data_IF_056926865992
#
_entry.id   IF_056926865992
#
_cell.length_a   1.000
_cell.length_b   1.000
_cell.length_c   1.000
_cell.angle_alpha   90.00
_cell.angle_beta   90.00
_cell.angle_gamma   90.00
#
_symmetry.space_group_name_H-M   'P 1'
#
loop_
_entity.id
_entity.type
_entity.pdbx_description
1 polymer ?
#
# COMPACT_ATOMS: atom_id res chain seq x y z
N UNK A 1 23.83 48.14 -30.86
CA UNK A 1 22.69 47.87 -29.87
C UNK A 1 22.36 46.49 -30.78
N UNK A 2 22.85 45.61 -29.86
CA UNK A 2 22.19 43.92 -29.93
C UNK A 2 22.83 42.81 -28.88
N UNK A 3 22.57 42.85 -27.95
CA UNK A 3 22.61 41.94 -26.92
C UNK A 3 22.32 42.06 -25.27
N UNK A 4 20.29 42.34 -25.73
CA UNK A 4 19.78 41.77 -24.42
C UNK A 4 18.17 41.20 -24.79
N UNK A 5 18.98 39.44 -25.06
CA UNK A 5 17.83 38.67 -25.40
C UNK A 5 18.35 37.43 -25.15
N UNK A 6 18.64 36.92 -23.44
CA UNK A 6 18.85 35.33 -23.83
C UNK A 6 19.17 35.25 -21.61
N UNK A 7 18.10 35.80 -21.16
CA UNK A 7 18.68 35.36 -19.73
C UNK A 7 16.69 35.58 -19.10
N UNK A 8 16.18 34.25 -19.47
CA UNK A 8 14.52 34.08 -19.52
C UNK A 8 14.05 33.03 -19.73
N UNK A 9 14.72 31.86 -18.98
CA UNK A 9 14.85 30.32 -19.72
C UNK A 9 15.15 29.61 -18.21
N UNK A 10 14.89 30.07 -17.45
CA UNK A 10 15.02 28.87 -16.41
C UNK A 10 14.26 29.17 -14.89
N UNK A 11 13.11 29.08 -15.24
CA UNK A 11 12.48 28.79 -13.87
C UNK A 11 10.78 28.15 -14.52
N UNK A 12 11.11 26.91 -15.22
CA UNK A 12 10.15 25.89 -15.15
C UNK A 12 9.63 25.08 -13.67
N UNK A 13 8.85 25.49 -12.91
CA UNK A 13 8.28 24.97 -11.49
C UNK A 13 8.63 23.13 -11.74
N UNK A 14 9.73 23.43 -10.63
CA UNK A 14 9.57 21.35 -10.69
C UNK A 14 8.49 21.12 -10.32
N UNK A 15 7.22 20.61 -10.92
CA UNK A 15 6.00 20.05 -10.61
C UNK A 15 6.16 19.01 -9.58
N UNK A 16 6.19 19.60 -8.07
CA UNK A 16 5.75 18.73 -6.89
C UNK A 16 4.67 17.63 -7.48
N UNK A 17 5.54 16.49 -7.81
CA UNK A 17 4.19 15.42 -8.30
C UNK A 17 3.99 14.96 -6.53
N UNK A 18 3.13 14.86 -6.31
CA UNK A 18 2.24 13.94 -5.32
C UNK A 18 2.46 12.57 -5.45
N UNK A 19 3.39 12.23 -5.48
CA UNK A 19 3.13 10.34 -5.37
C UNK A 19 2.72 9.43 -4.64
N UNK A 20 1.17 9.02 -4.53
CA UNK A 20 0.89 8.12 -3.41
C UNK A 20 2.26 7.06 -3.46
N UNK A 21 2.68 7.47 -2.18
CA UNK A 21 3.34 6.45 -0.98
C UNK A 21 2.68 5.35 -0.55
N UNK A 22 3.11 4.13 -1.96
CA UNK A 22 2.78 2.71 -1.37
C UNK A 22 4.35 1.94 -1.51
N UNK A 23 4.57 1.86 -0.23
CA UNK A 23 5.91 0.79 -0.06
C UNK A 23 5.29 -1.13 -0.56
N UNK A 24 6.08 -0.89 -1.33
CA UNK A 24 5.56 -2.50 -2.30
C UNK A 24 5.26 -3.74 -1.53
N UNK A 25 4.15 -3.53 -1.66
CA UNK A 25 3.14 -4.67 -0.36
C UNK A 25 1.61 -4.93 -0.53
N UNK A 26 1.34 -5.68 -0.83
CA UNK A 26 -0.42 -5.32 -1.61
C UNK A 26 -1.10 -4.85 -0.08
N UNK A 27 -1.82 -4.05 -0.10
CA UNK A 27 -2.17 -3.38 0.81
C UNK A 27 -3.24 -3.95 1.58
N UNK A 28 -2.86 -5.38 2.56
CA UNK A 28 -4.15 -6.27 2.75
C UNK A 28 -4.11 -6.03 4.66
N UNK A 29 -5.59 -5.63 5.26
CA UNK A 29 -5.28 -5.18 6.57
C UNK A 29 -4.81 -6.65 6.94
N UNK A 30 -4.95 -6.38 8.85
CA UNK A 30 -4.43 -7.44 9.45
C UNK A 30 -5.62 -7.81 9.73
N UNK A 31 -5.85 -9.21 9.31
CA UNK A 31 -7.13 -9.98 9.58
C UNK A 31 -6.52 -11.42 9.66
N UNK A 32 -7.49 -12.39 10.24
CA UNK A 32 -7.47 -13.23 10.39
C UNK A 32 -8.53 -14.23 9.44
N UNK A 33 -7.73 -14.72 8.45
CA UNK A 33 -8.57 -14.81 7.54
C UNK A 33 -8.43 -17.08 7.27
N UNK A 34 -7.78 -17.29 8.29
CA UNK A 34 -7.36 -18.99 8.50
C UNK A 34 -8.31 -19.61 9.78
N UNK A 35 -8.51 -20.08 10.64
CA UNK A 35 -8.99 -20.93 11.57
C UNK A 35 -8.65 -20.68 12.67
N UNK A 36 -7.14 -20.04 13.01
CA UNK A 36 -6.44 -19.26 14.13
C UNK A 36 -7.06 -18.42 14.55
N UNK A 37 -6.79 -18.48 16.43
CA UNK A 37 -7.37 -17.71 16.72
C UNK A 37 -6.33 -16.06 16.67
N UNK A 38 -5.36 -16.55 16.61
CA UNK A 38 -4.63 -14.53 16.07
C UNK A 38 -3.26 -15.26 15.35
N UNK A 39 -2.97 -14.29 14.80
CA UNK A 39 -1.81 -14.17 14.01
C UNK A 39 -0.70 -13.09 13.95
N UNK A 40 0.60 -13.19 14.10
CA UNK A 40 1.68 -12.00 14.09
C UNK A 40 2.26 -11.85 12.81
N UNK A 41 2.64 -11.60 12.01
CA UNK A 41 3.09 -11.38 10.95
C UNK A 41 4.20 -10.29 10.84
N UNK A 42 5.73 -10.42 10.31
CA UNK A 42 6.52 -9.06 10.02
C UNK A 42 6.51 -9.46 8.58
N UNK A 43 6.97 -8.80 8.04
CA UNK A 43 7.00 -8.30 6.99
C UNK A 43 7.49 -7.17 6.29
N UNK A 44 9.32 -7.78 5.72
CA UNK A 44 10.07 -6.95 4.76
C UNK A 44 10.05 -7.01 3.66
N UNK A 45 9.71 -5.82 2.60
CA UNK A 45 9.47 -5.26 1.45
C UNK A 45 10.72 -4.38 1.26
N UNK A 46 11.48 -4.90 -0.18
CA UNK A 46 12.47 -4.08 -0.54
C UNK A 46 12.40 -3.66 -2.04
N UNK A 47 12.09 -2.55 -2.56
CA UNK A 47 11.40 -1.98 -3.94
C UNK A 47 12.01 -1.28 -4.41
N UNK A 48 12.31 -1.26 -5.52
CA UNK A 48 12.67 -0.09 -6.52
C UNK A 48 12.03 0.89 -7.14
N UNK A 49 12.21 2.27 -7.54
CA UNK A 49 11.31 3.34 -8.29
C UNK A 49 11.91 3.40 -9.15
N UNK A 50 11.94 3.40 -10.68
CA UNK A 50 12.59 3.60 -11.59
C UNK A 50 12.14 4.42 -12.45
N UNK A 51 10.43 4.26 -12.59
CA UNK A 51 9.88 4.91 -13.61
C UNK A 51 9.00 5.80 -12.98
N UNK A 52 8.16 7.22 -13.49
CA UNK A 52 7.35 7.70 -13.30
C UNK A 52 6.25 7.79 -14.59
N UNK A 53 5.03 7.91 -14.10
CA UNK A 53 4.10 7.91 -14.69
C UNK A 53 3.25 8.78 -14.39
N UNK A 54 3.24 10.07 -15.39
CA UNK A 54 2.61 11.17 -14.80
C UNK A 54 0.90 11.29 -15.50
N UNK A 55 0.14 12.23 -14.73
CA UNK A 55 -1.52 12.03 -15.24
C UNK A 55 -1.92 12.29 -16.51
N UNK A 56 -1.27 12.29 -17.81
CA UNK A 56 -1.15 11.85 -19.04
C UNK A 56 -1.02 10.34 -19.50
N UNK A 57 -0.77 9.72 -18.44
CA UNK A 57 -0.33 8.09 -18.64
C UNK A 57 1.34 8.19 -19.36
N UNK A 58 1.96 9.47 -19.54
CA UNK A 58 3.05 8.99 -20.32
C UNK A 58 4.50 8.83 -19.12
N UNK A 59 4.79 7.71 -19.46
CA UNK A 59 6.38 7.10 -18.51
C UNK A 59 7.57 7.86 -19.08
N UNK A 60 8.00 8.07 -17.46
CA UNK A 60 9.16 8.66 -17.82
C UNK A 60 10.73 7.80 -16.80
N UNK A 61 11.25 7.62 -17.47
CA UNK A 61 12.64 6.85 -16.64
C UNK A 61 12.95 7.86 -15.38
N UNK A 62 13.12 7.50 -14.20
CA UNK A 62 14.15 8.18 -13.44
C UNK A 62 15.84 8.60 -13.96
N UNK A 63 16.50 9.16 -13.82
CA UNK A 63 18.29 9.26 -13.82
C UNK A 63 18.71 8.74 -12.75
N UNK A 64 17.97 8.64 -11.46
CA UNK A 64 18.67 7.66 -10.38
C UNK A 64 17.20 7.39 -9.94
N UNK A 65 17.73 6.18 -9.28
CA UNK A 65 16.94 5.03 -8.60
C UNK A 65 16.38 5.30 -7.36
N UNK A 66 15.10 5.56 -6.91
CA UNK A 66 14.69 5.52 -5.49
C UNK A 66 14.83 4.04 -5.05
N UNK A 67 15.05 3.84 -3.74
CA UNK A 67 14.92 2.24 -2.90
C UNK A 67 14.27 2.85 -1.77
N UNK A 68 12.92 2.27 -1.59
CA UNK A 68 11.52 1.58 -0.56
C UNK A 68 12.04 0.54 0.07
N UNK A 69 12.33 0.90 1.45
CA UNK A 69 12.64 -0.40 2.10
C UNK A 69 11.10 -0.16 3.34
N UNK A 70 10.37 -1.14 3.96
CA UNK A 70 9.10 -1.35 4.85
C UNK A 70 9.40 -2.71 5.53
N UNK A 71 9.74 -2.41 6.32
CA UNK A 71 9.37 -3.50 7.83
C UNK A 71 8.02 -3.03 8.44
N UNK A 72 7.06 -4.12 8.22
CA UNK A 72 5.34 -3.70 8.72
C UNK A 72 4.95 -4.83 9.55
N UNK A 73 5.40 -4.76 10.47
CA UNK A 73 4.54 -5.32 11.78
C UNK A 73 2.71 -5.65 11.75
N UNK A 74 2.52 -6.80 11.76
CA UNK A 74 0.59 -7.09 11.89
C UNK A 74 -0.04 -7.51 12.47
N UNK A 75 -0.75 -7.65 13.53
CA UNK A 75 -1.26 -8.52 14.44
C UNK A 75 -2.73 -8.63 14.45
N UNK A 76 -3.40 -9.34 14.66
CA UNK A 76 -5.00 -9.84 14.40
C UNK A 76 -4.88 -10.82 15.49
N UNK A 77 -6.22 -10.29 15.52
CA UNK A 77 -6.98 -11.38 16.99
C UNK A 77 -8.41 -11.14 16.75
N UNK A 78 -9.15 -12.69 17.12
CA UNK A 78 -10.57 -12.87 16.90
C UNK A 78 -10.85 -12.90 18.33
N UNK A 79 -11.34 -11.64 18.61
CA UNK A 79 -12.37 -11.59 19.95
C UNK A 79 -13.32 -12.24 20.57
N UNK A 80 -14.12 -12.63 19.27
CA UNK A 80 -15.12 -13.37 19.80
C UNK A 80 -15.95 -13.94 18.49
N UNK A 81 -16.38 -15.17 18.64
CA UNK A 81 -16.51 -16.04 17.45
C UNK A 81 -16.80 -15.95 15.97
N UNK A 82 -16.79 -14.76 15.31
CA UNK A 82 -17.10 -13.64 14.70
C UNK A 82 -16.27 -12.10 14.27
N UNK A 83 -16.20 -11.84 15.28
CA UNK A 83 -15.55 -10.70 15.62
C UNK A 83 -13.79 -10.58 15.64
N UNK A 84 -13.50 -9.84 14.98
CA UNK A 84 -11.63 -9.66 15.36
C UNK A 84 -11.00 -8.62 15.00
N UNK A 85 -9.86 -8.03 15.90
CA UNK A 85 -9.51 -6.52 15.78
C UNK A 85 -7.86 -7.11 15.56
N UNK A 86 -7.53 -6.14 14.58
CA UNK A 86 -5.73 -6.21 14.23
C UNK A 86 -5.01 -4.45 14.25
N UNK A 87 -3.93 -4.60 13.92
CA UNK A 87 -3.38 -3.45 13.81
C UNK A 87 -2.07 -3.86 12.73
N UNK A 88 -1.59 -2.57 11.80
CA UNK A 88 -0.47 -2.47 11.32
C UNK A 88 0.28 -1.32 11.57
N UNK A 89 1.40 -1.45 11.79
CA UNK A 89 2.96 -0.92 12.36
C UNK A 89 3.96 -0.65 11.25
N UNK A 90 4.53 0.11 10.02
CA UNK A 90 5.12 0.00 8.95
C UNK A 90 6.55 0.97 9.60
N UNK A 91 7.38 0.79 9.16
CA UNK A 91 8.66 1.42 9.39
C UNK A 91 8.95 1.68 7.80
N UNK A 92 9.51 3.35 7.27
CA UNK A 92 9.27 3.26 6.18
C UNK A 92 10.91 3.61 6.18
N UNK A 93 12.06 3.03 5.60
CA UNK A 93 13.12 3.73 4.93
C UNK A 93 13.30 4.16 3.18
N UNK A 94 13.41 5.70 2.81
CA UNK A 94 13.77 5.73 1.69
C UNK A 94 14.97 6.16 1.31
N UNK A 95 15.70 5.80 0.20
CA UNK A 95 16.95 5.84 -0.24
C UNK A 95 17.25 6.52 -2.00
N UNK A 96 18.46 7.29 -2.05
CA UNK A 96 18.81 8.00 -3.24
C UNK A 96 19.99 8.18 -3.07
N UNK A 97 20.63 7.43 -4.05
CA UNK A 97 22.12 7.85 -3.80
C UNK A 97 23.03 7.56 -2.43
N UNK A 98 22.83 8.45 -1.77
CA UNK A 98 23.89 8.05 -0.64
C UNK A 98 22.89 8.94 0.46
N UNK A 99 21.79 9.64 0.19
CA UNK A 99 21.11 10.45 0.81
C UNK A 99 20.04 9.01 1.48
N UNK A 100 19.84 8.99 2.78
CA UNK A 100 18.68 8.07 3.51
C UNK A 100 17.46 8.98 4.28
N UNK A 101 16.57 7.93 4.43
CA UNK A 101 15.56 8.45 5.80
C UNK A 101 15.27 7.42 6.25
N UNK A 102 14.38 7.60 7.34
CA UNK A 102 13.75 6.42 7.86
C UNK A 102 12.83 6.57 8.81
N UNK A 103 11.50 6.51 8.84
CA UNK A 103 10.33 7.26 9.93
C UNK A 103 9.92 6.39 9.87
N UNK A 104 8.74 6.44 11.01
CA UNK A 104 7.27 5.57 11.34
C UNK A 104 6.23 5.63 9.66
N UNK A 105 5.61 4.74 9.09
CA UNK A 105 4.75 5.10 8.11
C UNK A 105 3.32 5.59 9.09
N UNK A 106 2.59 5.44 8.13
CA UNK A 106 0.66 5.30 9.07
C UNK A 106 0.24 4.40 9.33
N UNK A 107 0.26 4.42 10.71
CA UNK A 107 -0.56 3.12 11.26
C UNK A 107 -2.12 2.88 11.29
N UNK A 108 -2.37 1.69 10.90
CA UNK A 108 -3.50 0.92 10.74
C UNK A 108 -4.03 0.36 12.07
N UNK A 109 -5.10 0.37 12.15
CA UNK A 109 -6.67 0.01 12.88
C UNK A 109 -7.42 -0.62 12.51
N UNK A 110 -7.93 -1.96 12.87
CA UNK A 110 -9.09 -2.46 11.97
C UNK A 110 -10.32 -3.70 13.18
N UNK A 111 -11.23 -3.51 12.59
CA UNK A 111 -11.94 -4.57 13.23
C UNK A 111 -12.32 -5.09 11.93
N UNK A 112 -12.91 -6.52 12.26
CA UNK A 112 -13.49 -7.40 11.24
C UNK A 112 -14.70 -7.87 11.74
N UNK A 113 -15.67 -8.52 10.94
CA UNK A 113 -16.50 -9.42 11.29
C UNK A 113 -16.67 -10.82 10.15
N UNK A 114 -17.09 -11.35 10.59
CA UNK A 114 -17.38 -12.34 9.68
C UNK A 114 -18.66 -13.02 9.22
N UNK A 115 -18.88 -12.48 8.15
CA UNK A 115 -20.62 -12.37 7.69
C UNK A 115 -20.72 -13.70 6.79
N UNK A 116 -19.90 -14.36 6.23
CA UNK A 116 -20.15 -15.57 5.78
C UNK A 116 -19.33 -16.66 6.37
N UNK A 117 -19.26 -17.21 7.54
CA UNK A 117 -18.79 -18.05 7.83
C UNK A 117 -18.56 -19.58 7.17
N UNK A 118 -18.10 -20.59 7.07
CA UNK A 118 -17.78 -21.69 6.45
C UNK A 118 -18.05 -22.87 7.82
N UNK A 119 -18.91 -22.80 8.56
CA UNK A 119 -19.16 -24.34 9.37
C UNK A 119 -18.90 -25.27 8.70
N UNK A 120 -19.39 -25.63 7.63
CA UNK A 120 -19.75 -27.12 7.11
C UNK A 120 -18.95 -26.37 5.91
N UNK A 121 -18.14 -27.21 4.93
CA UNK A 121 -17.19 -27.20 3.68
C UNK A 121 -18.14 -27.49 2.51
N UNK A 122 -17.90 -26.15 1.84
CA UNK A 122 -19.03 -26.59 0.51
C UNK A 122 -18.22 -26.07 -0.71
N UNK A 123 -17.92 -26.96 -1.86
CA UNK A 123 -16.87 -26.63 -3.16
C UNK A 123 -17.17 -25.33 -3.75
N UNK A 124 -18.06 -24.69 -3.25
CA UNK A 124 -18.74 -23.26 -3.93
C UNK A 124 -18.87 -22.16 -3.03
N UNK A 125 -19.44 -22.43 -1.54
CA UNK A 125 -19.45 -21.14 -0.63
C UNK A 125 -18.16 -20.71 -0.14
N UNK A 126 -17.68 -19.19 -0.42
CA UNK A 126 -16.11 -18.87 0.32
C UNK A 126 -16.51 -18.56 1.35
N UNK A 127 -15.35 -18.38 1.98
CA UNK A 127 -15.69 -17.65 3.72
C UNK A 127 -15.63 -16.45 3.24
N UNK A 128 -16.43 -15.01 3.70
CA UNK A 128 -16.92 -13.86 3.85
C UNK A 128 -16.39 -13.39 4.83
N UNK A 129 -15.57 -12.19 4.91
CA UNK A 129 -15.00 -11.13 6.06
C UNK A 129 -15.50 -9.79 5.56
N UNK A 130 -16.05 -9.07 6.20
CA UNK A 130 -16.19 -7.80 6.21
C UNK A 130 -15.36 -7.11 7.14
N UNK A 131 -14.94 -5.80 6.63
CA UNK A 131 -13.78 -5.53 8.01
C UNK A 131 -14.03 -3.83 7.76
N UNK A 132 -13.84 -2.66 8.64
CA UNK A 132 -13.41 -1.54 8.83
C UNK A 132 -12.23 -1.25 9.30
N UNK A 133 -11.36 -0.32 8.75
CA UNK A 133 -10.38 0.05 8.98
C UNK A 133 -10.09 1.84 9.44
N UNK A 134 -9.24 2.14 10.32
CA UNK A 134 -9.18 3.80 10.54
C UNK A 134 -7.26 3.55 10.29
N UNK A 135 -6.78 4.25 9.71
CA UNK A 135 -5.31 4.66 9.73
C UNK A 135 -5.39 6.70 9.87
N UNK A 136 -4.49 6.19 11.05
CA UNK A 136 -3.60 6.97 11.87
C UNK A 136 -2.24 7.80 10.88
N UNK A 137 -2.56 9.14 11.26
CA UNK A 137 -1.63 9.89 10.18
C UNK A 137 -0.12 10.30 11.43
N UNK A 138 0.63 8.80 11.91
CA UNK A 138 1.61 8.60 12.12
C UNK A 138 3.12 8.98 11.45
N UNK A 139 2.89 8.47 10.43
CA UNK A 139 3.89 8.88 9.22
C UNK A 139 3.75 10.61 8.38
N UNK A 140 4.99 10.66 8.12
CA UNK A 140 5.13 11.78 7.53
C UNK A 140 4.55 12.25 6.06
N UNK A 141 3.56 13.35 5.63
CA UNK A 141 3.19 13.14 4.21
C UNK A 141 4.21 13.86 3.69
N UNK A 142 4.09 14.11 2.36
CA UNK A 142 4.94 14.34 1.52
C UNK A 142 4.21 16.07 1.46
N UNK A 143 3.53 16.34 1.51
CA UNK A 143 2.68 17.84 2.07
C UNK A 143 3.93 18.25 3.20
N UNK A 144 4.75 17.52 3.97
CA UNK A 144 5.44 18.15 5.53
C UNK A 144 6.69 17.83 4.67
N UNK A 145 7.10 17.22 3.88
CA UNK A 145 8.39 16.98 3.20
C UNK A 145 9.22 18.05 3.40
N UNK A 146 10.83 17.70 4.52
CA UNK A 146 11.58 19.22 4.30
C UNK A 146 13.00 18.82 3.54
N UNK A 147 12.81 17.49 3.50
CA UNK A 147 14.26 17.00 2.52
C UNK A 147 13.72 17.06 1.01
N UNK A 148 14.73 17.74 0.34
CA UNK A 148 14.76 18.40 -1.11
C UNK A 148 14.28 16.79 -2.33
N UNK A 149 14.72 15.82 -1.55
CA UNK A 149 14.50 15.01 -2.43
C UNK A 149 12.98 14.07 -1.74
N UNK A 150 12.28 14.48 -1.08
CA UNK A 150 11.06 13.93 -0.22
C UNK A 150 11.44 12.89 0.61
N UNK A 151 12.53 12.07 0.58
CA UNK A 151 12.63 11.12 1.04
C UNK A 151 12.11 11.01 2.61
N UNK A 152 12.00 11.96 3.47
CA UNK A 152 11.42 11.89 4.82
C UNK A 152 9.37 12.09 4.78
N UNK A 153 9.80 11.81 3.27
CA UNK A 153 7.51 10.97 3.27
C UNK A 153 7.43 9.38 3.70
N UNK A 154 7.16 9.40 4.59
CA UNK A 154 7.15 7.55 5.23
C UNK A 154 5.82 7.33 5.28
N UNK A 155 4.34 8.15 5.11
CA UNK A 155 3.21 7.90 4.68
C UNK A 155 2.37 8.78 4.18
N UNK A 156 0.93 8.79 3.98
CA UNK A 156 0.61 9.75 3.90
C UNK A 156 -0.26 11.19 4.38
N UNK A 157 0.15 10.64 5.68
CA UNK A 157 0.03 11.20 6.82
C UNK A 157 -1.09 11.85 7.04
N UNK A 158 -2.46 11.26 6.69
CA UNK A 158 -4.15 12.11 6.85
C UNK A 158 -4.87 10.51 7.87
N UNK A 159 -5.73 10.71 8.40
CA UNK A 159 -6.49 10.16 8.82
C UNK A 159 -7.36 9.93 7.74
N UNK A 160 -7.87 8.69 7.97
CA UNK A 160 -8.96 7.63 6.65
C UNK A 160 -9.49 6.44 7.42
N UNK A 161 -11.14 6.54 6.78
CA UNK A 161 -11.65 5.97 7.18
C UNK A 161 -11.84 4.84 6.27
N UNK A 162 -11.53 3.65 6.43
CA UNK A 162 -11.83 2.23 4.93
C UNK A 162 -13.27 1.12 5.78
N UNK A 163 -13.83 1.05 4.20
CA UNK A 163 -14.67 -0.42 4.73
C UNK A 163 -14.20 -1.20 3.57
N UNK A 164 -14.24 -2.51 4.00
CA UNK A 164 -13.75 -3.87 2.79
C UNK A 164 -14.24 -4.91 3.05
N UNK A 165 -14.52 -5.59 2.45
CA UNK A 165 -14.70 -6.98 2.12
C UNK A 165 -13.63 -7.95 1.96
N UNK A 166 -13.25 -9.40 2.55
CA UNK A 166 -12.09 -10.49 2.06
C UNK A 166 -12.82 -11.53 1.84
N UNK A 167 -12.90 -12.44 0.69
CA UNK A 167 -13.61 -13.63 0.51
C UNK A 167 -12.59 -14.43 -0.01
N UNK A 168 -12.87 -15.95 0.74
CA UNK A 168 -11.22 -16.59 0.65
C UNK A 168 -12.17 -18.07 0.16
N UNK A 169 -11.03 -19.17 -0.71
CA UNK A 169 -11.83 -20.34 -0.94
C UNK A 169 -10.71 -21.38 -1.04
N UNK A 170 -11.07 -22.53 -0.25
CA UNK A 170 -10.13 -23.22 -0.75
C UNK A 170 -10.62 -24.30 -1.21
N UNK A 171 -10.33 -25.10 -2.32
CA UNK A 171 -10.96 -26.22 -3.09
C UNK A 171 -9.61 -27.24 -3.45
N UNK A 172 -9.66 -28.43 -2.70
CA UNK A 172 -8.60 -29.07 -3.03
C UNK A 172 -7.34 -28.61 -2.50
N UNK A 173 -6.14 -28.42 -3.76
CA UNK A 173 -4.91 -27.94 -3.74
C UNK A 173 -4.76 -26.38 -3.90
N UNK A 174 -6.19 -26.21 -4.00
CA UNK A 174 -5.99 -24.99 -5.08
C UNK A 174 -6.69 -23.63 -4.16
N UNK A 175 -6.35 -22.64 -4.02
CA UNK A 175 -7.45 -21.47 -3.42
C UNK A 175 -7.30 -20.40 -3.94
N UNK A 176 -8.14 -19.30 -3.54
CA UNK A 176 -8.74 -17.99 -4.28
C UNK A 176 -8.66 -17.38 -3.31
N UNK A 177 -8.16 -15.91 -3.45
CA UNK A 177 -8.94 -14.76 -2.38
C UNK A 177 -9.43 -13.52 -3.25
N UNK A 178 -10.34 -13.06 -3.01
CA UNK A 178 -11.20 -11.67 -3.42
C UNK A 178 -11.10 -10.86 -2.50
N UNK A 179 -10.68 -9.43 -2.48
CA UNK A 179 -10.40 -8.48 -1.70
C UNK A 179 -10.86 -7.21 -2.15
N UNK A 180 -11.86 -6.20 -1.56
CA UNK A 180 -12.17 -5.13 -2.23
C UNK A 180 -12.55 -3.94 -0.68
N UNK A 181 -11.33 -2.98 -0.91
CA UNK A 181 -11.45 -2.10 -0.24
C UNK A 181 -11.74 -0.63 -0.79
N UNK A 182 -12.71 -0.06 0.05
CA UNK A 182 -12.56 1.74 -0.32
C UNK A 182 -12.56 2.79 0.84
N UNK A 183 -11.76 3.38 0.77
CA UNK A 183 -11.53 4.44 2.03
C UNK A 183 -11.31 5.71 1.60
N UNK A 184 -12.02 6.28 2.80
CA UNK A 184 -11.80 8.07 2.31
C UNK A 184 -10.67 8.81 3.41
N UNK A 185 -10.05 9.53 3.00
CA UNK A 185 -8.70 10.34 3.38
C UNK A 185 -9.61 11.40 4.18
N UNK A 186 -9.63 12.09 5.32
CA UNK A 186 -9.78 13.52 5.93
C UNK A 186 -8.63 14.56 5.71
N UNK A 187 -9.54 16.05 5.32
CA UNK A 187 -8.44 16.64 4.62
C UNK A 187 -8.06 17.41 5.96
N UNK A 188 -6.82 17.87 6.10
CA UNK A 188 -6.27 19.05 7.00
C UNK A 188 -5.69 20.29 6.69
N UNK A 189 -5.68 20.55 7.97
CA UNK A 189 -4.01 21.88 7.21
C UNK A 189 -3.00 21.58 7.54
N UNK A 190 -1.86 22.27 6.74
CA UNK A 190 -0.92 21.74 6.81
C UNK A 190 0.20 23.37 6.87
N UNK A 191 0.44 23.73 7.90
CA UNK A 191 1.07 25.34 7.88
C UNK A 191 2.74 25.15 8.28
N UNK A 192 3.24 26.33 8.04
CA UNK A 192 4.92 26.10 7.67
C UNK A 192 5.54 25.67 6.78
N UNK A 193 4.95 25.48 5.86
CA UNK A 193 5.81 24.84 4.49
C UNK A 193 6.25 25.57 3.52
N UNK A 194 7.49 25.26 3.02
CA UNK A 194 8.05 25.88 2.22
C UNK A 194 7.13 26.68 1.11
N UNK A 195 5.87 25.92 0.63
CA UNK A 195 5.13 26.42 -0.17
C UNK A 195 4.04 27.67 0.33
N UNK A 196 3.73 27.68 1.78
CA UNK A 196 3.06 28.67 2.38
C UNK A 196 2.18 27.04 3.22
N UNK A 197 1.02 27.80 4.40
CA UNK A 197 0.11 27.64 4.83
C UNK A 197 -0.80 26.58 3.68
N UNK A 198 -0.93 25.03 3.79
CA UNK A 198 -1.77 24.79 3.14
C UNK A 198 -3.40 24.12 3.25
N UNK A 199 -4.31 23.96 2.95
CA UNK A 199 -5.48 23.15 3.17
C UNK A 199 -5.37 21.99 2.02
N UNK A 200 -5.17 20.47 2.51
CA UNK A 200 -5.29 19.63 1.98
C UNK A 200 -6.65 18.47 1.91
N UNK A 201 -7.41 18.45 0.99
CA UNK A 201 -8.64 18.01 0.95
C UNK A 201 -8.31 16.20 -0.01
N UNK A 202 -8.14 15.38 0.33
CA UNK A 202 -7.68 13.84 -0.41
C UNK A 202 -9.00 13.56 -0.72
N UNK A 203 -9.28 13.17 -2.10
CA UNK A 203 -10.52 12.48 -2.20
C UNK A 203 -10.64 10.69 -1.43
N UNK A 204 -11.55 9.85 -2.23
CA UNK A 204 -11.64 8.75 -2.32
C UNK A 204 -10.37 7.77 -2.57
N UNK A 205 -10.14 6.92 -2.19
CA UNK A 205 -9.53 5.71 -2.91
C UNK A 205 -10.29 3.73 -2.44
N UNK A 206 -9.65 3.21 -2.89
CA UNK A 206 -9.91 2.15 -3.21
C UNK A 206 -9.04 0.81 -4.25
N UNK A 207 -8.94 -0.48 -3.40
CA UNK A 207 -8.39 -1.29 -3.74
C UNK A 207 -9.07 -2.76 -3.98
N UNK A 208 -8.94 -3.15 -5.50
CA UNK A 208 -9.37 -4.34 -5.65
C UNK A 208 -8.26 -5.33 -5.95
N UNK A 209 -8.26 -6.29 -5.15
CA UNK A 209 -7.50 -7.68 -5.30
C UNK A 209 -7.84 -9.31 -5.61
N UNK A 210 -7.97 -9.96 -6.50
CA UNK A 210 -7.40 -11.11 -6.75
C UNK A 210 -6.44 -11.56 -6.36
N UNK A 211 -6.38 -13.02 -6.17
CA UNK A 211 -5.37 -13.52 -5.92
C UNK A 211 -5.47 -15.54 -5.79
N UNK A 212 -4.61 -16.38 -6.63
CA UNK A 212 -4.87 -17.76 -6.43
C UNK A 212 -3.53 -18.00 -6.16
N UNK A 213 -3.64 -19.56 -5.94
CA UNK A 213 -2.94 -20.20 -5.36
C UNK A 213 -2.95 -21.86 -5.50
N UNK A 214 -1.58 -22.48 -5.89
CA UNK A 214 -1.58 -23.94 -5.42
C UNK A 214 -1.06 -24.54 -4.10
N UNK A 215 -0.99 -25.07 -3.71
CA UNK A 215 -0.45 -25.98 -2.49
C UNK A 215 0.11 -27.31 -3.14
N UNK A 216 1.49 -27.80 -2.88
CA UNK A 216 2.45 -28.97 -2.79
C UNK A 216 2.85 -29.53 -2.08
N UNK A 217 1.88 -30.02 -0.84
CA UNK A 217 2.11 -30.75 0.67
C UNK A 217 2.73 -29.12 1.11
N UNK A 218 4.19 -28.87 1.78
CA UNK A 218 4.20 -27.29 2.31
C UNK A 218 4.40 -26.27 1.47
N UNK A 219 4.67 -26.39 0.74
CA UNK A 219 4.55 -25.61 -0.10
C UNK A 219 3.66 -24.61 -1.06
N UNK A 220 3.22 -23.62 -1.31
CA UNK A 220 2.41 -22.58 -1.85
C UNK A 220 3.08 -22.11 -3.02
N UNK A 221 2.40 -22.48 -4.17
CA UNK A 221 2.61 -21.02 -5.46
C UNK A 221 1.64 -20.36 -5.76
N UNK A 222 1.61 -19.56 -6.10
CA UNK A 222 0.73 -18.39 -6.38
C UNK A 222 0.91 -17.04 -6.69
N UNK A 223 -0.10 -16.03 -7.18
CA UNK A 223 -0.20 -14.66 -8.30
C UNK A 223 -1.64 -14.22 -7.67
N UNK A 224 -0.62 -13.33 -7.42
CA UNK A 224 -1.83 -11.91 -7.43
C UNK A 224 -1.66 -10.27 -8.18
N UNK A 225 -3.10 -9.94 -8.47
CA UNK A 225 -3.02 -8.94 -9.13
C UNK A 225 -4.09 -7.93 -8.19
N UNK A 226 -3.65 -6.88 -8.20
CA UNK A 226 -4.15 -5.39 -7.56
C UNK A 226 -4.00 -4.48 -8.29
N UNK A 227 -5.40 -3.90 -8.53
CA UNK A 227 -6.06 -2.05 -8.77
C UNK A 227 -6.11 -1.35 -7.84
N UNK A 228 -5.68 -0.48 -7.91
CA UNK A 228 -5.29 0.72 -7.00
C UNK A 228 -5.85 1.81 -7.51
N UNK A 229 -6.52 2.87 -6.92
CA UNK A 229 -7.33 3.82 -7.42
C UNK A 229 -7.48 5.05 -6.23
N UNK A 230 -6.59 6.11 -6.51
CA UNK A 230 -6.57 7.09 -5.70
C UNK A 230 -7.60 8.11 -6.38
N UNK A 231 -8.37 9.10 -5.76
CA UNK A 231 -9.05 10.42 -6.41
C UNK A 231 -7.78 11.45 -6.48
N UNK A 232 -7.94 12.50 -6.87
CA UNK A 232 -7.63 13.69 -6.92
C UNK A 232 -7.46 14.56 -5.16
N UNK A 233 -6.39 14.99 -5.15
CA UNK A 233 -5.79 15.48 -4.05
C UNK A 233 -6.34 16.77 -4.27
N UNK A 234 -7.22 17.98 -4.32
CA UNK A 234 -7.48 19.03 -4.00
C UNK A 234 -6.51 19.78 -2.53
N UNK A 235 -5.43 20.99 -3.32
CA UNK A 235 -4.74 21.76 -2.55
C UNK A 235 -5.36 23.17 -2.88
N UNK A 236 -5.56 23.60 -1.73
CA UNK A 236 -5.58 25.40 -1.19
C UNK A 236 -5.11 25.97 -0.45
N UNK A 237 -4.52 27.18 -0.55
CA UNK A 237 -3.45 27.74 0.20
C UNK A 237 -2.04 27.82 -0.82
N UNK A 238 -1.09 28.37 -0.78
CA UNK A 238 0.28 28.54 -0.85
C UNK A 238 0.13 27.84 -2.16
N UNK A 239 1.40 27.95 -2.50
CA UNK A 239 1.65 27.61 -4.33
C UNK A 239 2.10 26.30 -5.07
N UNK A 240 1.30 25.50 -3.94
CA UNK A 240 1.31 23.96 -4.78
C UNK A 240 -0.02 23.61 -5.68
N UNK A 241 0.10 23.34 -6.46
CA UNK A 241 -0.86 22.67 -7.60
C UNK A 241 -1.94 21.44 -7.16
N UNK A 242 -3.03 21.44 -7.49
CA UNK A 242 -3.92 20.00 -7.13
C UNK A 242 -3.02 19.04 -7.39
N UNK A 243 -3.12 18.11 -6.79
CA UNK A 243 -2.85 16.59 -7.21
C UNK A 243 -3.35 15.73 -8.08
N UNK A 244 -3.33 15.15 -9.13
CA UNK A 244 -4.02 14.43 -10.28
C UNK A 244 -4.33 13.35 -9.40
N UNK A 245 -5.52 12.32 -9.86
CA UNK A 245 -6.01 11.27 -10.07
C UNK A 245 -4.76 10.30 -10.36
N UNK A 246 -4.58 9.49 -9.18
CA UNK A 246 -3.72 7.97 -9.41
C UNK A 246 -4.23 6.72 -9.32
N UNK A 247 -3.83 5.70 -10.18
CA UNK A 247 -4.30 4.91 -10.82
C UNK A 247 -3.32 3.60 -10.93
N UNK A 248 -3.37 2.37 -10.34
CA UNK A 248 -2.05 1.38 -10.74
C UNK A 248 -2.59 -0.19 -11.00
N UNK A 249 -2.16 -0.88 -11.21
CA UNK A 249 -1.84 -1.79 -11.29
C UNK A 249 -0.97 -2.84 -10.69
N UNK A 250 -0.44 -3.53 -9.95
CA UNK A 250 0.41 -4.41 -8.77
C UNK A 250 0.34 -5.94 -8.99
N UNK A 251 1.32 -6.38 -10.21
CA UNK A 251 1.07 -7.93 -10.22
C UNK A 251 1.99 -8.60 -8.63
N UNK A 252 2.02 -9.81 -8.31
CA UNK A 252 2.84 -10.44 -7.47
C UNK A 252 3.06 -12.17 -7.91
N UNK A 253 3.82 -12.64 -7.87
CA UNK A 253 4.41 -13.92 -7.68
C UNK A 253 4.85 -14.29 -6.28
N UNK A 254 4.34 -15.39 -5.80
CA UNK A 254 4.56 -15.70 -4.58
C UNK A 254 4.92 -17.04 -4.01
N UNK A 255 5.93 -17.76 -3.30
CA UNK A 255 6.13 -18.88 -2.60
C UNK A 255 5.89 -18.86 -1.10
N UNK A 256 5.47 -19.86 -0.72
CA UNK A 256 4.72 -19.65 0.88
C UNK A 256 5.36 -21.12 1.39
N UNK A 257 5.78 -21.06 2.26
CA UNK A 257 6.45 -22.22 3.08
C UNK A 257 5.70 -22.48 4.50
N UNK A 258 4.96 -23.42 4.58
CA UNK A 258 4.22 -23.56 5.59
C UNK A 258 4.39 -25.14 6.16
N UNK A 259 5.91 -25.69 6.59
CA UNK A 259 5.57 -26.84 7.37
C UNK A 259 5.06 -27.49 8.28
N UNK A 260 4.04 -26.34 8.78
CA UNK A 260 3.27 -26.42 10.67
C UNK A 260 2.22 -25.70 10.46
N UNK A 261 1.17 -26.10 10.54
CA UNK A 261 -0.04 -25.22 10.82
C UNK A 261 0.08 -23.64 11.26
N UNK A 262 1.20 -23.77 12.32
CA UNK A 262 1.75 -22.59 13.28
C UNK A 262 2.19 -21.52 12.74
N UNK A 263 3.17 -21.74 11.91
CA UNK A 263 3.94 -20.58 11.06
C UNK A 263 4.21 -20.94 9.56
N UNK A 264 4.78 -19.92 8.99
CA UNK A 264 4.88 -19.71 7.44
C UNK A 264 5.70 -18.79 7.40
N UNK A 265 6.72 -19.11 6.34
CA UNK A 265 7.81 -18.19 5.62
C UNK A 265 6.98 -17.93 4.04
N UNK A 266 7.06 -16.71 3.23
CA UNK A 266 6.72 -16.26 2.60
C UNK A 266 7.77 -15.32 1.74
N UNK A 267 8.54 -15.47 0.26
CA UNK A 267 8.65 -14.57 -0.62
C UNK A 267 8.19 -14.58 -1.82
N UNK A 268 7.85 -13.04 -2.22
CA UNK A 268 6.86 -12.54 -3.38
C UNK A 268 7.56 -11.54 -3.82
N UNK A 269 7.71 -11.41 -5.27
CA UNK A 269 7.73 -10.62 -6.24
C UNK A 269 6.87 -9.53 -6.85
N UNK A 270 7.26 -8.39 -6.50
CA UNK A 270 5.62 -7.60 -7.48
C UNK A 270 6.48 -6.61 -8.26
N UNK A 271 5.45 -6.69 -9.14
CA UNK A 271 5.96 -5.72 -10.37
C UNK A 271 4.34 -4.73 -10.73
N UNK A 272 4.29 -3.36 -10.79
CA UNK A 272 3.26 -2.53 -11.25
C UNK A 272 3.86 -2.19 -12.48
N UNK A 273 4.57 -2.67 -13.42
CA UNK A 273 4.63 -2.15 -14.78
C UNK A 273 4.50 -2.90 -15.70
N UNK A 274 3.58 -4.19 -15.25
CA UNK A 274 3.43 -5.39 -15.64
C UNK A 274 1.52 -5.26 -16.58
N UNK A 275 1.11 -4.88 -16.05
CA UNK A 275 -0.70 -4.25 -16.15
C UNK A 275 -1.23 -3.00 -15.87
N UNK A 276 -2.20 -2.75 -16.83
CA UNK A 276 -2.86 -1.77 -16.73
C UNK A 276 -2.50 -0.54 -17.44
N UNK A 277 -3.34 0.45 -17.57
CA UNK A 277 -2.68 1.78 -17.94
C UNK A 277 -2.16 2.96 -16.71
N UNK A 278 -1.29 2.60 -15.78
CA UNK A 278 -0.96 3.76 -14.65
C UNK A 278 -1.07 5.08 -15.36
N UNK A 279 -1.26 5.81 -13.90
CA UNK A 279 -1.93 6.99 -14.17
C UNK A 279 -1.27 8.10 -12.91
N UNK A 280 0.01 8.99 -13.20
CA UNK A 280 0.13 9.67 -11.85
C UNK A 280 0.48 8.97 -10.61
N UNK A 281 1.48 8.03 -11.30
CA UNK A 281 2.08 6.99 -9.89
C UNK A 281 3.28 6.86 -10.35
N UNK A 282 4.43 6.73 -9.24
CA UNK A 282 6.04 5.71 -9.48
C UNK A 282 5.39 4.34 -9.85
N UNK A 283 6.26 3.84 -10.56
CA UNK A 283 6.32 2.25 -10.65
C UNK A 283 7.52 1.66 -9.92
N UNK A 284 7.10 0.69 -9.04
CA UNK A 284 7.78 0.02 -8.54
C UNK A 284 8.14 -1.55 -8.62
N UNK A 285 8.62 -1.85 -8.59
CA UNK A 285 9.60 -3.62 -8.52
C UNK A 285 10.24 -4.29 -7.35
N UNK A 286 9.71 -5.06 -7.02
CA UNK A 286 10.76 -5.41 -5.62
C UNK A 286 10.36 -6.85 -5.15
N UNK A 287 10.98 -7.02 -3.87
CA UNK A 287 10.84 -8.28 -3.31
C UNK A 287 10.00 -8.14 -1.78
N UNK A 288 9.33 -8.83 -1.66
CA UNK A 288 8.61 -8.92 0.07
C UNK A 288 9.02 -10.28 0.54
N UNK A 289 9.79 -10.19 1.87
CA UNK A 289 10.11 -11.83 2.66
C UNK A 289 8.85 -11.45 3.42
N UNK A 290 7.97 -12.73 4.10
CA UNK A 290 7.42 -12.15 5.59
C UNK A 290 7.21 -13.51 5.88
N UNK A 291 6.90 -13.23 7.40
CA UNK A 291 6.94 -14.81 8.25
C UNK A 291 5.59 -14.27 9.01
N UNK A 292 5.14 -15.38 9.18
CA UNK A 292 3.46 -15.28 10.07
C UNK A 292 3.72 -16.74 11.04
N UNK A 293 3.61 -15.87 12.53
CA UNK A 293 2.70 -16.72 13.10
C UNK A 293 1.42 -17.10 13.31
N UNK A 294 0.88 -18.52 13.68
CA UNK A 294 -0.53 -18.27 14.12
C UNK A 294 -0.85 -19.25 15.47
N UNK A 295 -1.80 -18.40 15.92
CA UNK A 295 -1.94 -19.05 17.22
C UNK A 295 -3.38 -19.95 17.42
N UNK A 296 -3.24 -20.97 17.68
CA UNK A 296 -4.48 -22.09 17.29
C UNK A 296 -5.66 -21.56 18.35
N UNK A 297 -7.19 -21.75 17.64
CA UNK A 297 -7.95 -21.99 18.62
C UNK A 297 -8.17 -22.63 20.05
#
# INVERSE_FOLDING_TARGET
>A
MMHLLFVALLFLPAMARAAACCGGGLPVPALVLGDEKANLSSTFSYATVGTDVNAEGIWKHRQITEQAQTLRMDSAHVIADRFQAGASVPIVRRARNEDTRTGLGDVALNAGYEFLPEWDYSPWKPRGLSYIQLTLPTGRSIYEASDVNQLDNTGRGFWALGAGAAFTKIRGPYDGVLLVDLHRSFGREVRGTPAGDLQISPGWGGTLTLGAGRSFKDVRVGGSLAWIYEDATQVSGGSLPDGALSRYASAALSLIYSPTPDWSASVAYTDQSLFGAPTNTPLARGVTVSYQRRFPR
#
